data_IF_932919918026
#
_entry.id   IF_932919918026
#
_cell.length_a   1.000
_cell.length_b   1.000
_cell.length_c   1.000
_cell.angle_alpha   90.00
_cell.angle_beta   90.00
_cell.angle_gamma   90.00
#
_symmetry.space_group_name_H-M   'P 1'
#
loop_
_entity.id
_entity.type
_entity.pdbx_description
1 polymer ?
#
# COMPACT_ATOMS: atom_id res chain seq x y z
N UNK A 1 -14.89 25.36 15.36
CA UNK A 1 -14.16 25.35 13.80
C UNK A 1 -13.04 24.77 14.06
N UNK A 2 -12.94 23.73 13.35
CA UNK A 2 -11.46 22.81 13.31
C UNK A 2 -10.82 23.50 12.12
N UNK A 3 -9.78 23.99 12.65
CA UNK A 3 -9.24 24.82 11.49
C UNK A 3 -8.54 23.91 10.47
N UNK A 4 -8.90 23.70 8.99
CA UNK A 4 -8.53 22.71 8.35
C UNK A 4 -6.66 23.64 7.96
N UNK A 5 -5.98 22.23 8.64
CA UNK A 5 -4.73 22.84 7.58
C UNK A 5 -4.21 22.61 6.35
N UNK A 6 -4.25 24.11 5.46
CA UNK A 6 -4.50 23.99 4.30
C UNK A 6 -3.13 23.71 3.49
N UNK A 7 -1.76 23.67 4.29
CA UNK A 7 -0.99 23.01 3.87
C UNK A 7 -0.67 21.66 4.24
N UNK A 8 -1.52 20.96 4.49
CA UNK A 8 -1.17 19.25 5.09
C UNK A 8 -2.35 19.17 3.68
N UNK A 9 -2.91 19.82 3.37
CA UNK A 9 -3.74 19.18 2.17
C UNK A 9 -2.67 19.23 1.00
N UNK A 10 -2.36 20.70 0.68
CA UNK A 10 -1.46 20.69 -0.54
C UNK A 10 -0.34 19.59 -0.73
N UNK A 11 0.32 19.06 0.33
CA UNK A 11 1.27 18.41 0.53
C UNK A 11 0.67 16.56 0.44
N UNK A 12 -0.38 16.59 0.91
CA UNK A 12 -1.35 15.17 0.48
C UNK A 12 -1.90 14.95 -1.01
N UNK A 13 -2.02 16.21 -1.70
CA UNK A 13 -2.89 16.23 -3.26
C UNK A 13 -1.20 16.00 -3.87
N UNK A 14 0.15 16.98 -3.71
CA UNK A 14 1.29 16.61 -3.89
C UNK A 14 2.07 15.04 -4.35
N UNK A 15 1.51 14.20 -2.93
CA UNK A 15 1.85 13.07 -2.63
C UNK A 15 1.45 12.38 -3.27
N UNK A 16 -0.32 12.95 -3.56
CA UNK A 16 -1.13 11.61 -4.14
C UNK A 16 -0.65 11.75 -5.66
N UNK A 17 0.02 12.96 -6.38
CA UNK A 17 0.16 12.96 -7.39
C UNK A 17 1.48 12.39 -8.09
N UNK A 18 1.93 12.63 -7.15
CA UNK A 18 3.47 11.80 -7.39
C UNK A 18 3.36 10.27 -7.15
N UNK A 19 2.53 9.86 -6.11
CA UNK A 19 2.09 8.28 -6.53
C UNK A 19 1.77 7.43 -7.57
N UNK A 20 0.67 8.52 -8.22
CA UNK A 20 0.07 8.03 -9.74
C UNK A 20 1.43 8.47 -10.55
N UNK A 21 1.95 8.96 -10.67
CA UNK A 21 3.45 9.12 -11.51
C UNK A 21 4.25 8.67 -11.43
N UNK A 22 4.33 7.40 -10.53
CA UNK A 22 5.89 6.89 -9.93
C UNK A 22 5.15 5.23 -11.06
N UNK A 23 3.72 5.40 -11.59
CA UNK A 23 3.47 4.19 -12.36
C UNK A 23 3.62 4.36 -13.27
N UNK A 24 3.95 5.94 -14.11
CA UNK A 24 3.89 6.45 -15.39
C UNK A 24 5.36 6.70 -15.79
N UNK A 25 6.15 5.93 -16.64
CA UNK A 25 7.19 6.16 -16.78
C UNK A 25 7.79 7.68 -17.64
N UNK A 26 7.88 8.60 -17.02
CA UNK A 26 8.39 9.81 -17.80
C UNK A 26 9.90 9.80 -18.47
N UNK A 27 9.90 9.97 -20.15
CA UNK A 27 10.57 9.25 -20.74
C UNK A 27 12.10 10.40 -20.23
N UNK A 28 13.35 10.00 -20.62
CA UNK A 28 14.33 10.68 -20.47
C UNK A 28 15.33 10.56 -19.32
N UNK A 29 16.11 11.40 -19.05
CA UNK A 29 16.81 11.43 -17.21
C UNK A 29 15.56 12.33 -16.20
N UNK A 30 15.53 13.13 -17.03
CA UNK A 30 14.42 13.52 -16.02
C UNK A 30 13.60 12.85 -15.75
N UNK A 31 12.66 12.07 -16.02
CA UNK A 31 11.56 11.12 -15.95
C UNK A 31 12.17 10.28 -14.24
N UNK A 32 13.56 9.62 -14.61
CA UNK A 32 14.86 8.83 -13.77
C UNK A 32 14.64 9.63 -12.47
N UNK A 33 15.28 11.04 -12.63
CA UNK A 33 15.42 12.41 -11.14
C UNK A 33 13.79 12.39 -10.80
N UNK A 34 12.66 12.59 -11.49
CA UNK A 34 11.25 12.83 -10.91
C UNK A 34 10.61 12.10 -10.35
N UNK A 35 11.16 10.44 -10.92
CA UNK A 35 10.81 8.86 -9.97
C UNK A 35 11.61 8.47 -8.92
N UNK A 36 12.84 9.24 -8.63
CA UNK A 36 13.51 9.36 -7.48
C UNK A 36 12.81 10.20 -6.07
N UNK A 37 12.72 11.42 -6.65
CA UNK A 37 12.13 12.40 -5.53
C UNK A 37 10.60 12.22 -5.68
N UNK A 38 9.54 11.72 -6.36
CA UNK A 38 8.47 11.22 -6.45
C UNK A 38 8.30 9.99 -5.14
N UNK A 39 9.41 8.69 -5.16
CA UNK A 39 9.84 7.70 -3.76
C UNK A 39 8.80 8.85 -2.29
N UNK A 40 9.44 9.84 -2.39
CA UNK A 40 8.94 10.44 -0.79
C UNK A 40 7.50 10.34 -0.34
N UNK A 41 6.59 10.18 -1.35
CA UNK A 41 5.59 10.23 -0.91
C UNK A 41 4.92 8.90 -0.78
N UNK A 42 5.09 7.67 -0.64
CA UNK A 42 4.87 6.56 0.42
C UNK A 42 5.40 6.74 1.50
N UNK A 43 6.75 7.06 2.34
CA UNK A 43 6.86 7.60 3.82
C UNK A 43 6.48 8.25 4.12
N UNK A 44 5.96 9.63 3.82
CA UNK A 44 4.77 10.24 3.93
C UNK A 44 3.48 9.88 4.05
N UNK A 45 2.60 9.47 3.16
CA UNK A 45 1.75 8.59 3.78
C UNK A 45 1.28 7.47 4.95
N UNK A 46 2.85 6.82 5.03
CA UNK A 46 3.13 5.91 6.37
C UNK A 46 3.25 6.74 7.54
N UNK A 47 3.78 8.13 7.15
CA UNK A 47 3.59 8.78 8.26
C UNK A 47 2.67 9.84 8.72
N UNK A 48 2.13 10.20 7.83
CA UNK A 48 0.46 10.78 7.78
C UNK A 48 -0.17 9.84 8.67
N UNK A 49 -0.50 8.51 8.30
CA UNK A 49 -0.97 7.56 8.74
C UNK A 49 -0.73 7.31 10.44
N UNK A 50 0.69 7.64 10.60
CA UNK A 50 1.04 7.03 11.74
C UNK A 50 0.45 8.35 12.90
N UNK A 51 1.01 9.56 11.99
CA UNK A 51 0.52 10.71 12.66
C UNK A 51 -1.40 10.70 13.48
N UNK A 52 -2.42 10.47 12.48
CA UNK A 52 -3.74 10.63 12.43
C UNK A 52 -4.32 9.36 13.30
N UNK A 53 -3.10 8.50 13.14
CA UNK A 53 -3.30 6.94 14.56
C UNK A 53 -2.99 7.01 15.73
N UNK A 54 -2.49 8.36 15.88
CA UNK A 54 -1.97 8.98 17.25
C UNK A 54 -3.04 8.75 17.84
N UNK A 55 -3.13 8.03 19.18
CA UNK A 55 -4.38 8.48 20.69
C UNK A 55 -5.11 8.21 20.29
N UNK A 56 -5.61 7.15 18.88
CA UNK A 56 -7.27 7.07 18.61
C UNK A 56 -7.78 5.84 19.31
N UNK A 57 -8.69 5.94 19.72
CA UNK A 57 -9.96 4.48 19.81
C UNK A 57 -9.58 3.24 19.77
N UNK A 58 -9.70 2.12 20.41
CA UNK A 58 -8.96 0.61 19.76
C UNK A 58 -10.90 0.54 18.95
N UNK A 59 -11.92 0.71 18.82
CA UNK A 59 -12.84 0.93 17.92
C UNK A 59 -12.64 1.68 16.58
N UNK A 60 -11.74 2.95 17.00
CA UNK A 60 -11.75 3.84 15.72
C UNK A 60 -10.77 2.87 14.71
N UNK A 61 -9.48 2.32 15.51
CA UNK A 61 -8.77 1.66 14.82
C UNK A 61 -9.06 0.39 14.20
N UNK A 62 -10.12 -0.57 14.55
CA UNK A 62 -10.90 -1.68 14.13
C UNK A 62 -11.79 -0.98 12.89
N UNK A 63 -12.74 -0.17 12.90
CA UNK A 63 -13.07 0.89 11.58
C UNK A 63 -12.48 1.14 10.92
N UNK A 64 -11.30 1.86 10.95
CA UNK A 64 -9.88 1.91 9.89
C UNK A 64 -9.52 0.84 9.08
N UNK A 65 -8.75 -0.70 10.14
CA UNK A 65 -8.47 -1.75 9.64
C UNK A 65 -9.71 -2.14 8.52
N UNK A 66 -10.92 -2.59 9.06
CA UNK A 66 -12.03 -3.22 8.31
C UNK A 66 -11.92 -2.14 6.93
N UNK A 67 -12.32 -0.68 6.50
CA UNK A 67 -11.87 0.02 5.23
C UNK A 67 -10.97 -0.74 4.62
N UNK A 68 -9.39 -0.64 5.05
CA UNK A 68 -8.46 -1.18 4.41
C UNK A 68 -8.56 -2.30 3.69
N UNK A 69 -8.93 -3.13 4.65
CA UNK A 69 -9.21 -4.22 4.07
C UNK A 69 -10.57 -4.53 3.03
N UNK A 70 -11.41 -4.12 3.32
CA UNK A 70 -12.37 -4.28 2.37
C UNK A 70 -12.08 -3.31 0.81
N UNK A 71 -11.00 -2.20 1.00
CA UNK A 71 -10.48 -1.73 -0.19
C UNK A 71 -9.55 -2.65 -0.79
N UNK A 72 -8.77 -3.46 -0.16
CA UNK A 72 -7.95 -4.04 -0.51
C UNK A 72 -8.41 -5.24 -1.39
N UNK A 73 -9.29 -5.76 -0.46
CA UNK A 73 -10.20 -6.61 -1.44
C UNK A 73 -10.88 -6.67 -2.63
N UNK A 74 -11.28 -5.59 -2.47
CA UNK A 74 -12.11 -5.01 -3.60
C UNK A 74 -10.81 -4.84 -4.66
N UNK A 75 -9.50 -4.17 -4.62
CA UNK A 75 -8.79 -3.75 -5.05
C UNK A 75 -8.01 -5.30 -6.22
N UNK A 76 -7.72 -6.51 -4.98
CA UNK A 76 -7.50 -7.26 -5.56
C UNK A 76 -8.17 -8.55 -6.35
N UNK A 77 -9.51 -8.10 -6.34
CA UNK A 77 -10.54 -8.50 -6.84
C UNK A 77 -10.42 -7.43 -8.54
N UNK A 78 -10.49 -6.67 -8.70
CA UNK A 78 -10.43 -6.03 -9.51
C UNK A 78 -8.99 -6.04 -10.38
N UNK A 79 -7.81 -6.37 -9.92
CA UNK A 79 -6.44 -6.52 -10.34
C UNK A 79 -6.63 -8.20 -11.26
N UNK A 80 -7.04 -9.12 -9.91
CA UNK A 80 -7.65 -10.68 -10.57
C UNK A 80 -8.13 -10.55 -11.92
N UNK A 81 -9.51 -9.86 -12.01
CA UNK A 81 -10.05 -9.79 -13.24
C UNK A 81 -9.64 -9.40 -14.27
N UNK A 82 -9.07 -8.44 -14.65
CA UNK A 82 -8.01 -7.73 -15.39
C UNK A 82 -6.80 -8.57 -15.66
N UNK A 83 -5.97 -9.33 -14.73
CA UNK A 83 -5.16 -10.49 -14.97
C UNK A 83 -5.44 -11.52 -15.64
N UNK A 84 -6.94 -12.14 -15.07
CA UNK A 84 -7.73 -13.11 -15.84
C UNK A 84 -7.21 -12.91 -17.16
N UNK A 85 -8.43 -12.05 -17.83
CA UNK A 85 -9.35 -11.29 -19.27
C UNK A 85 -7.61 -11.35 -19.86
N UNK A 86 -6.83 -10.48 -18.98
CA UNK A 86 -5.49 -10.37 -20.47
C UNK A 86 -4.82 -11.65 -20.52
N UNK A 87 -4.64 -13.16 -19.78
CA UNK A 87 -4.76 -13.82 -19.80
C UNK A 87 -4.76 -14.76 -20.91
N UNK A 88 -6.48 -14.64 -21.19
CA UNK A 88 -7.37 -15.19 -22.05
C UNK A 88 -7.39 -14.73 -23.19
N UNK A 89 -6.89 -12.82 -23.70
CA UNK A 89 -6.58 -12.68 -24.58
C UNK A 89 -4.98 -12.84 -24.99
N UNK A 90 -4.14 -13.12 -24.26
CA UNK A 90 -2.99 -13.62 -24.95
C UNK A 90 -3.05 -15.24 -25.05
N UNK A 91 -3.81 -15.46 -24.83
CA UNK A 91 -3.91 -17.53 -24.44
C UNK A 91 -2.45 -17.80 -23.81
N UNK A 92 -2.33 -17.47 -22.48
CA UNK A 92 -1.05 -17.58 -21.87
C UNK A 92 -2.06 -18.35 -20.57
N UNK A 93 -2.94 -18.47 -20.42
CA UNK A 93 -3.88 -19.06 -19.20
C UNK A 93 -3.62 -20.75 -18.89
N UNK A 94 -3.09 -21.07 -19.45
CA UNK A 94 -2.71 -22.55 -19.94
C UNK A 94 -1.47 -22.74 -18.64
N UNK A 95 -0.65 -21.68 -19.43
CA UNK A 95 0.76 -22.06 -18.87
C UNK A 95 1.04 -21.34 -17.53
N UNK A 96 0.35 -20.06 -17.35
CA UNK A 96 0.38 -19.33 -16.15
C UNK A 96 -0.15 -20.20 -14.84
N UNK A 97 -1.29 -20.87 -15.31
CA UNK A 97 -2.17 -21.75 -14.21
C UNK A 97 -0.56 -23.02 -13.35
N UNK A 98 0.01 -22.96 -14.60
CA UNK A 98 0.55 -24.64 -14.70
C UNK A 98 1.93 -23.60 -13.94
N UNK A 99 2.77 -22.57 -13.93
CA UNK A 99 3.23 -21.85 -13.14
C UNK A 99 3.01 -21.42 -11.85
N UNK A 100 2.40 -21.48 -11.29
CA UNK A 100 1.66 -20.99 -9.96
C UNK A 100 2.07 -22.35 -8.91
N UNK A 101 2.93 -21.84 -7.77
CA UNK A 101 3.76 -22.79 -7.08
C UNK A 101 2.90 -21.98 -5.70
N UNK A 102 3.11 -22.85 -4.07
CA UNK A 102 2.65 -22.32 -2.88
C UNK A 102 3.52 -21.24 -2.45
N UNK A 103 5.19 -21.49 -3.04
CA UNK A 103 6.13 -19.92 -2.96
C UNK A 103 5.96 -18.60 -3.25
N UNK A 104 4.39 -18.81 -4.79
CA UNK A 104 3.90 -17.36 -4.73
C UNK A 104 2.90 -16.87 -3.80
N UNK A 105 2.12 -17.85 -3.27
CA UNK A 105 1.22 -17.36 -2.09
C UNK A 105 2.15 -16.74 -0.63
N UNK A 106 3.12 -17.78 -0.59
CA UNK A 106 3.82 -17.84 0.21
C UNK A 106 4.53 -15.92 0.41
N UNK A 107 5.07 -15.50 -0.45
CA UNK A 107 5.55 -14.62 -1.21
C UNK A 107 4.62 -13.54 -1.46
N UNK A 108 3.01 -13.91 -1.32
CA UNK A 108 2.26 -12.98 -1.81
C UNK A 108 1.87 -12.22 -0.05
N UNK A 109 1.88 -13.61 1.05
CA UNK A 109 1.23 -12.75 2.40
C UNK A 109 2.66 -12.85 2.57
N UNK A 110 4.11 -13.48 3.14
CA UNK A 110 4.79 -12.98 3.95
C UNK A 110 5.98 -12.00 3.26
N UNK A 111 5.77 -11.80 1.25
CA UNK A 111 6.69 -10.32 1.48
C UNK A 111 5.82 -9.31 0.73
N UNK A 112 4.00 -9.41 0.79
CA UNK A 112 3.39 -8.46 0.19
C UNK A 112 3.78 -8.53 -1.36
N UNK A 113 4.27 -9.23 -1.66
CA UNK A 113 4.55 -9.31 -3.31
C UNK A 113 3.18 -9.91 -4.42
N UNK A 114 2.35 -8.98 -5.02
CA UNK A 114 1.14 -10.24 -5.18
C UNK A 114 1.45 -9.95 -6.99
N UNK A 115 2.56 -9.68 -7.27
CA UNK A 115 3.01 -10.11 -8.90
C UNK A 115 3.55 -11.05 -9.33
N UNK A 116 3.34 -12.23 -8.82
CA UNK A 116 3.30 -13.63 -9.37
C UNK A 116 2.09 -14.12 -9.09
N UNK A 117 1.18 -13.83 -8.24
CA UNK A 117 -0.20 -14.47 -8.09
C UNK A 117 -1.04 -13.45 -9.54
N UNK A 118 -1.15 -11.97 -9.19
CA UNK A 118 -2.35 -11.61 -9.89
C UNK A 118 -1.65 -10.63 -11.03
N UNK A 119 -0.25 -10.99 -11.70
CA UNK A 119 0.38 -10.04 -12.29
C UNK A 119 0.99 -8.60 -11.99
N UNK A 120 2.16 -8.04 -12.46
CA UNK A 120 2.56 -6.83 -12.09
C UNK A 120 2.34 -5.21 -11.98
N UNK A 121 0.62 -5.81 -12.96
CA UNK A 121 -0.66 -4.38 -12.28
C UNK A 121 -1.14 -4.00 -11.40
N UNK A 122 -1.06 -5.43 -10.68
CA UNK A 122 -1.45 -4.85 -8.88
C UNK A 122 -0.49 -5.13 -7.80
N UNK A 123 1.08 -4.55 -8.61
CA UNK A 123 1.93 -4.02 -7.79
C UNK A 123 1.52 -3.03 -7.08
N UNK A 124 0.59 -1.70 -6.98
CA UNK A 124 0.30 -0.56 -6.08
C UNK A 124 -0.86 -1.19 -5.10
N UNK A 125 -1.05 -2.39 -5.09
CA UNK A 125 -1.43 -2.52 -3.89
C UNK A 125 -1.19 -2.98 -2.53
N UNK A 126 0.13 -3.60 -3.04
CA UNK A 126 1.24 -3.72 -1.79
C UNK A 126 1.04 -2.51 -0.67
N UNK A 127 0.64 -1.47 -0.92
CA UNK A 127 0.47 -0.21 0.27
C UNK A 127 -0.40 -0.82 1.28
N UNK A 128 -1.67 -0.76 0.20
CA UNK A 128 -2.56 -1.34 0.78
C UNK A 128 -2.82 -2.52 1.97
N UNK A 129 -1.82 -3.56 1.60
CA UNK A 129 -1.85 -4.54 2.55
C UNK A 129 -0.53 -3.85 3.80
N UNK A 130 0.40 -3.46 3.17
CA UNK A 130 0.99 -3.05 4.24
C UNK A 130 0.43 -2.32 5.15
N UNK A 131 -0.28 -0.93 5.01
CA UNK A 131 -1.12 -0.45 6.25
C UNK A 131 -1.92 -0.90 6.82
N UNK A 132 -2.44 -2.34 6.22
CA UNK A 132 -3.76 -3.06 7.04
C UNK A 132 -2.70 -4.01 8.11
N UNK A 133 -1.68 -4.71 7.52
CA UNK A 133 -0.38 -5.14 8.42
C UNK A 133 -0.50 -4.35 9.95
N UNK A 134 -0.02 -2.77 9.55
CA UNK A 134 0.39 -2.06 10.53
C UNK A 134 -0.55 -1.71 11.14
N UNK A 135 -2.03 -1.71 11.13
CA UNK A 135 -3.03 -1.87 11.49
C UNK A 135 -3.78 -3.15 12.53
N UNK A 136 -3.28 -4.22 12.18
CA UNK A 136 -3.49 -5.30 12.70
C UNK A 136 -2.24 -5.69 13.41
N UNK A 137 -0.81 -5.20 13.35
CA UNK A 137 -0.15 -5.42 14.57
C UNK A 137 -0.52 -4.01 15.82
N UNK A 138 -1.04 -3.06 15.26
CA UNK A 138 -1.45 -1.84 16.35
C UNK A 138 -2.64 -2.35 17.65
N UNK A 139 -3.30 -3.27 16.61
CA UNK A 139 -4.61 -3.96 17.32
C UNK A 139 -4.08 -4.90 18.26
N UNK A 140 -3.20 -5.89 17.70
CA UNK A 140 -2.77 -6.89 18.78
C UNK A 140 -1.75 -6.07 20.19
N UNK A 141 -0.97 -5.21 19.22
CA UNK A 141 -0.21 -4.75 20.55
C UNK A 141 -0.93 -3.34 21.17
N UNK A 142 -2.15 -3.19 20.93
CA UNK A 142 -2.58 -1.64 21.46
C UNK A 142 -2.52 -1.63 22.53
N UNK A 143 -2.20 -1.97 24.05
CA UNK A 143 -2.11 -2.00 25.35
C UNK A 143 -0.78 -1.62 25.30
N UNK A 144 0.72 -2.03 24.56
CA UNK A 144 1.98 -1.79 24.31
C UNK A 144 2.04 -0.27 23.44
N UNK A 145 1.49 -0.18 22.69
CA UNK A 145 1.70 1.14 21.56
C UNK A 145 0.62 1.97 21.94
N UNK A 146 -0.05 2.25 22.89
CA UNK A 146 -0.80 3.28 23.71
C UNK A 146 0.20 4.53 24.34
N UNK A 147 1.25 4.12 24.46
CA UNK A 147 2.42 5.00 25.05
C UNK A 147 3.33 5.47 24.03
N UNK A 148 3.98 4.00 22.97
CA UNK A 148 4.72 4.15 21.69
C UNK A 148 3.90 5.14 20.22
N UNK A 149 4.54 5.84 19.79
CA UNK A 149 4.17 6.83 19.10
C UNK A 149 3.64 5.66 17.60
N UNK A 150 2.59 5.82 17.10
CA UNK A 150 2.20 4.79 16.08
C UNK A 150 3.31 5.07 15.03
N UNK A 151 4.02 6.52 15.04
CA UNK A 151 4.78 6.95 14.08
C UNK A 151 6.09 6.43 13.81
N UNK A 152 6.78 5.91 14.85
CA UNK A 152 7.96 5.09 14.95
C UNK A 152 7.52 3.99 14.24
N UNK A 153 6.63 3.02 14.46
CA UNK A 153 6.15 1.69 13.83
C UNK A 153 6.01 2.10 12.03
N UNK A 154 5.04 3.22 12.05
CA UNK A 154 5.04 3.17 10.64
C UNK A 154 6.01 3.74 9.99
N UNK A 155 7.00 4.74 10.38
CA UNK A 155 8.75 4.90 9.70
C UNK A 155 9.45 3.47 9.39
N UNK A 156 9.36 2.78 10.43
CA UNK A 156 10.14 1.74 10.32
C UNK A 156 9.86 0.74 9.51
N UNK A 157 8.74 0.78 9.16
CA UNK A 157 8.06 -0.36 7.91
C UNK A 157 8.33 -0.06 6.90
N UNK A 158 8.33 1.59 6.46
CA UNK A 158 8.28 2.17 5.61
C UNK A 158 9.68 1.88 5.39
N UNK A 159 10.60 1.87 6.10
CA UNK A 159 12.18 1.57 5.83
C UNK A 159 12.24 0.59 5.41
N UNK A 160 11.53 -0.49 5.87
CA UNK A 160 12.41 -2.18 5.58
C UNK A 160 11.45 -2.37 3.94
N UNK A 161 10.34 -1.39 3.14
CA UNK A 161 9.93 -1.34 2.08
C UNK A 161 10.58 -0.81 1.57
N UNK A 162 11.58 0.22 1.29
CA UNK A 162 12.25 1.06 0.25
C UNK A 162 13.47 0.09 -0.19
#
# INVERSE_FOLDING_TARGET
MKTENTTLHAFKALACFSIVSLHFLLPGQFGVFYQIVARFAVPFFMMLSGYFSFNISRDKVKYRLKQMLLLTAASLLFYTIVHFVNLVLTRELTEKMASIDVSDFADFFLFNSPRDLIGSAATPTWYLLAISYIYTLYLIFYKHFHHLTSFGVSLFLSLIHI
#
